data_IF_944772134157
#
_entry.id   IF_944772134157
#
_cell.length_a   1.000
_cell.length_b   1.000
_cell.length_c   1.000
_cell.angle_alpha   90.00
_cell.angle_beta   90.00
_cell.angle_gamma   90.00
#
_symmetry.space_group_name_H-M   'P 1'
#
loop_
_entity.id
_entity.type
_entity.pdbx_description
1 polymer ?
#
# COMPACT_ATOMS: atom_id res chain seq x y z
N UNK A 1 -12.36 12.01 10.35
CA UNK A 1 -11.70 11.73 9.18
C UNK A 1 -9.70 10.88 9.68
N UNK A 2 -9.99 9.66 8.88
CA UNK A 2 -8.64 8.70 8.83
C UNK A 2 -7.47 9.75 8.77
N UNK A 3 -6.20 10.07 9.41
CA UNK A 3 -4.63 9.87 8.89
C UNK A 3 -4.18 9.30 7.68
N UNK A 4 -4.04 9.70 6.52
CA UNK A 4 -3.82 9.70 5.47
C UNK A 4 -2.54 9.64 5.04
N UNK A 5 -1.95 9.98 6.26
CA UNK A 5 -0.14 10.20 5.88
C UNK A 5 0.49 8.76 7.01
N UNK A 6 1.76 8.91 6.23
CA UNK A 6 2.98 7.84 7.01
C UNK A 6 3.83 8.92 7.54
N UNK A 7 4.23 8.62 9.02
CA UNK A 7 5.61 9.47 9.39
C UNK A 7 6.64 8.78 9.28
N UNK A 8 7.67 9.02 9.04
CA UNK A 8 9.18 8.09 8.62
C UNK A 8 9.54 8.84 10.36
N UNK A 9 10.30 7.99 10.54
CA UNK A 9 11.50 8.14 11.52
C UNK A 9 12.75 7.87 11.45
N UNK A 10 13.85 8.41 11.62
CA UNK A 10 15.35 7.55 11.67
C UNK A 10 15.44 7.61 12.99
N UNK A 11 16.03 5.93 13.21
CA UNK A 11 16.21 5.57 14.95
C UNK A 11 17.68 5.12 14.57
N UNK A 12 18.35 6.00 15.31
CA UNK A 12 20.27 6.00 15.03
C UNK A 12 20.18 5.10 17.27
N UNK A 13 21.03 3.98 16.67
CA UNK A 13 21.17 3.88 18.17
C UNK A 13 22.72 2.76 18.20
N UNK A 14 23.15 2.67 19.93
CA UNK A 14 24.69 2.44 19.88
C UNK A 14 24.40 1.38 21.20
N UNK A 15 25.69 0.92 21.59
CA UNK A 15 25.47 0.16 23.06
C UNK A 15 24.89 1.10 24.17
N UNK A 16 24.89 2.28 23.97
CA UNK A 16 24.38 2.55 25.17
C UNK A 16 23.56 3.91 25.25
N UNK A 17 23.28 4.57 23.84
CA UNK A 17 21.70 5.41 23.65
C UNK A 17 21.11 4.86 22.60
N UNK A 18 19.75 5.24 22.44
CA UNK A 18 18.93 5.27 21.39
C UNK A 18 18.54 6.67 21.37
N UNK A 19 18.42 7.65 19.84
CA UNK A 19 17.74 8.63 19.42
C UNK A 19 16.68 8.29 18.41
N UNK A 20 15.86 9.06 18.20
CA UNK A 20 14.78 9.44 17.09
C UNK A 20 14.85 10.27 16.52
N UNK A 21 14.99 10.59 15.61
CA UNK A 21 14.61 11.85 14.85
C UNK A 21 13.22 12.96 15.10
N UNK A 22 13.38 13.71 14.49
CA UNK A 22 11.91 14.84 13.93
C UNK A 22 11.04 13.50 13.11
N UNK A 23 9.90 13.85 13.07
CA UNK A 23 8.99 12.61 12.20
C UNK A 23 9.00 13.35 10.87
N UNK A 24 9.08 12.46 9.49
CA UNK A 24 8.68 13.15 8.23
C UNK A 24 7.33 13.07 8.21
N UNK A 25 6.71 14.22 7.92
CA UNK A 25 5.69 13.55 7.09
C UNK A 25 5.50 12.81 5.67
N UNK A 26 5.32 11.98 5.27
CA UNK A 26 5.10 11.25 3.77
C UNK A 26 3.47 11.40 3.52
N UNK A 27 3.26 12.41 2.69
CA UNK A 27 1.74 12.74 1.92
C UNK A 27 2.14 12.13 1.00
N UNK A 28 0.48 11.75 0.31
CA UNK A 28 0.21 10.81 -0.87
C UNK A 28 -1.08 10.26 -0.68
N UNK A 29 -1.17 9.27 -0.11
CA UNK A 29 -2.02 8.52 0.27
C UNK A 29 -3.18 9.42 0.36
N UNK A 30 -4.83 8.93 -0.58
CA UNK A 30 -6.15 9.85 -0.40
C UNK A 30 -6.98 9.25 0.82
N UNK A 31 -6.47 7.40 1.55
CA UNK A 31 -7.54 7.50 2.32
C UNK A 31 -6.47 6.66 3.39
N UNK A 32 -7.29 6.04 4.93
CA UNK A 32 -6.13 5.43 5.20
C UNK A 32 -5.29 4.54 4.90
N UNK A 33 -4.56 4.20 5.59
CA UNK A 33 -3.22 3.22 5.25
C UNK A 33 -3.47 2.51 6.22
N UNK A 34 -3.49 0.92 5.42
CA UNK A 34 -3.58 -0.41 6.39
C UNK A 34 -2.48 -1.28 6.22
N UNK A 35 -1.49 -0.75 5.70
CA UNK A 35 -0.37 -1.63 6.01
C UNK A 35 0.92 -1.10 5.27
N UNK A 36 2.15 -0.91 5.55
CA UNK A 36 3.30 -0.53 5.08
C UNK A 36 4.60 -1.34 5.40
N UNK A 37 5.44 -1.56 4.07
CA UNK A 37 6.94 -2.01 4.45
C UNK A 37 8.10 -1.34 3.84
N UNK A 38 9.21 -1.41 4.51
CA UNK A 38 10.38 -0.50 4.38
C UNK A 38 11.42 -1.78 4.16
N UNK A 39 12.12 -1.59 2.89
CA UNK A 39 13.53 -2.62 2.90
C UNK A 39 14.61 -1.28 3.87
N UNK A 40 15.48 -2.46 3.42
CA UNK A 40 17.47 -2.33 4.40
C UNK A 40 17.63 -0.72 3.25
N UNK A 41 17.94 -0.68 2.18
CA UNK A 41 17.81 0.20 0.86
C UNK A 41 16.59 1.52 0.96
N UNK A 42 16.21 1.52 1.95
CA UNK A 42 14.92 2.93 2.13
C UNK A 42 14.27 2.98 0.94
N UNK A 43 14.04 1.62 0.02
CA UNK A 43 12.38 1.73 -0.62
C UNK A 43 11.92 1.46 0.52
N UNK A 44 10.56 2.33 0.62
CA UNK A 44 9.08 1.40 1.07
C UNK A 44 7.97 1.18 0.14
N UNK A 45 6.99 0.74 0.30
CA UNK A 45 5.64 0.57 -0.27
C UNK A 45 4.80 0.26 0.99
N UNK A 46 3.56 1.04 0.98
CA UNK A 46 1.99 1.29 1.30
C UNK A 46 1.34 1.47 0.54
N UNK A 47 0.11 0.27 1.31
CA UNK A 47 -1.32 -0.30 1.00
C UNK A 47 -2.30 0.45 1.62
N UNK A 48 -3.45 1.94 0.90
CA UNK A 48 -4.84 2.22 1.36
C UNK A 48 -5.31 0.63 2.30
N UNK A 49 -6.18 1.34 3.00
CA UNK A 49 -6.92 0.57 3.65
C UNK A 49 -8.15 0.20 2.58
N UNK A 50 -8.44 0.41 1.49
CA UNK A 50 -9.49 0.14 0.08
C UNK A 50 -8.97 -0.84 -0.84
N UNK A 51 -7.24 -1.08 -0.02
CA UNK A 51 -6.38 -1.70 -1.15
C UNK A 51 -6.12 -0.73 -3.15
N UNK A 52 -6.67 -0.08 -3.39
CA UNK A 52 -6.97 0.82 -4.37
C UNK A 52 -6.24 1.46 -4.81
N UNK A 53 -5.05 1.91 -3.86
CA UNK A 53 -3.93 2.63 -3.58
C UNK A 53 -2.72 2.01 -3.40
N UNK A 54 -1.79 1.77 -4.00
CA UNK A 54 -0.06 1.23 -3.59
C UNK A 54 0.75 2.36 -3.50
N UNK A 55 1.23 2.76 -3.09
CA UNK A 55 2.61 3.99 -3.14
C UNK A 55 3.88 3.12 -2.95
N UNK A 56 4.87 3.35 -4.00
CA UNK A 56 6.15 3.10 -3.77
C UNK A 56 6.87 4.35 -3.20
N UNK A 57 8.14 4.46 -2.07
CA UNK A 57 8.51 5.55 -1.81
C UNK A 57 10.05 5.35 -1.89
N UNK A 58 10.79 6.35 -2.07
CA UNK A 58 11.91 6.41 -2.27
C UNK A 58 12.71 7.16 -0.49
N UNK A 59 13.46 6.95 0.35
CA UNK A 59 13.38 6.84 1.72
C UNK A 59 15.15 7.24 1.90
N UNK A 60 16.10 6.90 0.54
CA UNK A 60 17.18 7.51 0.85
C UNK A 60 17.32 8.61 0.14
N UNK A 61 18.27 9.51 0.48
CA UNK A 61 18.87 10.86 -0.14
C UNK A 61 18.24 11.81 0.80
N UNK A 62 17.65 13.01 -0.26
CA UNK A 62 16.60 14.06 -0.01
C UNK A 62 15.22 13.48 0.14
N UNK A 63 14.97 12.69 1.57
CA UNK A 63 13.32 12.77 1.81
C UNK A 63 12.56 13.96 2.00
N UNK A 64 11.99 13.52 0.46
CA UNK A 64 10.91 14.66 0.29
C UNK A 64 9.60 14.15 0.15
N UNK A 65 9.30 13.02 0.65
CA UNK A 65 7.90 12.76 0.30
C UNK A 65 7.36 11.95 -0.44
N UNK A 66 8.04 12.14 -1.50
CA UNK A 66 7.84 11.62 -3.16
C UNK A 66 7.68 10.38 -3.56
N UNK A 67 6.43 9.69 -3.54
CA UNK A 67 5.34 8.86 -3.77
C UNK A 67 5.53 8.39 -5.49
N UNK A 68 5.60 7.40 -5.85
CA UNK A 68 4.69 6.63 -7.55
C UNK A 68 3.55 5.94 -6.32
N UNK A 69 2.65 5.97 -7.03
CA UNK A 69 1.15 5.65 -7.07
C UNK A 69 1.24 4.28 -8.30
N UNK A 70 0.77 3.82 -7.90
CA UNK A 70 0.69 2.38 -8.89
C UNK A 70 -0.61 1.97 -8.46
N UNK A 71 -1.43 2.05 -9.48
CA UNK A 71 -2.83 2.08 -10.15
C UNK A 71 -2.64 0.41 -10.87
N UNK A 72 -3.49 -0.47 -10.20
CA UNK A 72 -3.61 -2.02 -11.28
C UNK A 72 -4.70 -1.69 -12.34
N UNK A 73 -4.15 -2.01 -13.06
CA UNK A 73 -4.63 -1.83 -14.29
C UNK A 73 -5.84 -3.13 -14.70
N UNK A 74 -7.24 -2.36 -14.20
CA UNK A 74 -8.39 -3.03 -13.76
C UNK A 74 -8.88 -3.80 -14.78
N UNK A 75 -8.10 -4.51 -16.03
CA UNK A 75 -8.85 -5.13 -17.16
C UNK A 75 -9.38 -6.56 -16.20
N UNK A 76 -8.87 -6.78 -15.22
CA UNK A 76 -8.81 -8.64 -14.57
C UNK A 76 -10.53 -7.98 -13.75
N UNK A 77 -10.91 -6.74 -13.65
CA UNK A 77 -11.90 -6.72 -12.75
C UNK A 77 -13.11 -6.74 -13.94
N UNK A 78 -13.18 -5.92 -14.83
CA UNK A 78 -14.41 -5.77 -16.05
C UNK A 78 -14.35 -7.01 -16.65
N UNK A 79 -13.78 -7.99 -16.67
CA UNK A 79 -14.14 -9.18 -17.28
C UNK A 79 -15.13 -10.20 -16.58
N UNK A 80 -14.71 -9.96 -15.30
CA UNK A 80 -15.56 -10.86 -14.12
C UNK A 80 -16.92 -10.07 -14.51
N UNK A 81 -16.95 -8.74 -14.04
CA UNK A 81 -18.41 -8.37 -14.53
C UNK A 81 -19.23 -8.37 -15.67
N UNK A 82 -18.61 -8.47 -16.78
CA UNK A 82 -19.15 -8.53 -17.80
C UNK A 82 -19.96 -9.88 -18.10
N UNK A 83 -20.06 -10.90 -17.17
CA UNK A 83 -20.45 -12.23 -17.59
C UNK A 83 -22.43 -11.48 -16.75
N UNK A 84 -22.17 -10.92 -15.72
CA UNK A 84 -23.78 -10.36 -15.28
C UNK A 84 -23.96 -9.27 -15.51
N UNK A 85 -25.80 -8.91 -16.36
CA UNK A 85 -26.08 -7.75 -17.23
C UNK A 85 -26.02 -6.28 -16.57
N UNK A 86 -26.75 -5.49 -17.29
CA UNK A 86 -26.27 -4.18 -17.55
C UNK A 86 -26.85 -3.23 -16.16
N UNK A 87 -27.03 -4.19 -14.91
CA UNK A 87 -28.02 -3.61 -13.78
C UNK A 87 -26.47 -3.93 -12.28
N UNK A 88 -25.58 -4.80 -12.99
CA UNK A 88 -24.35 -4.87 -11.96
C UNK A 88 -23.94 -3.84 -11.37
N UNK A 89 -24.29 -2.79 -10.39
CA UNK A 89 -23.65 -1.73 -9.54
C UNK A 89 -22.27 -1.93 -9.30
N UNK A 90 -21.17 -1.24 -9.57
CA UNK A 90 -19.62 -1.82 -9.34
C UNK A 90 -19.22 -2.25 -7.76
N UNK A 91 -18.95 -3.12 -7.99
CA UNK A 91 -19.56 -4.74 -6.73
C UNK A 91 -18.70 -3.99 -5.33
N UNK A 92 -20.13 -4.00 -4.37
CA UNK A 92 -20.05 -3.79 -3.31
C UNK A 92 -19.14 -4.77 -2.32
N UNK A 93 -17.51 -5.48 -3.37
CA UNK A 93 -16.63 -5.70 -2.66
C UNK A 93 -15.92 -4.59 -1.97
N UNK A 94 -16.13 -3.50 -2.59
CA UNK A 94 -14.90 -2.48 -1.97
C UNK A 94 -14.92 -2.15 -0.18
N UNK A 95 -16.34 -2.46 0.34
CA UNK A 95 -16.41 -3.02 1.84
C UNK A 95 -16.26 -4.01 2.85
N UNK A 96 -15.86 -5.25 1.87
CA UNK A 96 -15.57 -5.83 2.12
C UNK A 96 -14.33 -7.06 2.40
N UNK A 97 -13.46 -5.91 1.80
CA UNK A 97 -11.95 -6.13 2.41
C UNK A 97 -11.51 -5.92 4.15
N UNK A 98 -11.54 -6.74 4.62
CA UNK A 98 -11.48 -6.87 5.88
C UNK A 98 -10.11 -6.46 6.38
N UNK A 99 -9.31 -7.08 5.60
CA UNK A 99 -7.35 -6.19 5.80
C UNK A 99 -6.55 -6.48 4.84
N UNK A 100 -5.61 -5.52 4.42
CA UNK A 100 -4.86 -5.63 3.23
C UNK A 100 -3.45 -5.79 3.92
N UNK A 101 -2.57 -6.45 3.15
CA UNK A 101 -1.24 -6.77 3.77
C UNK A 101 -0.25 -6.50 2.27
N UNK A 102 1.10 -6.08 2.82
CA UNK A 102 2.26 -5.75 1.08
C UNK A 102 3.56 -6.22 2.17
N UNK A 103 3.98 -7.22 0.70
CA UNK A 103 5.33 -7.25 0.58
C UNK A 103 5.89 -6.78 -0.71
N UNK A 104 7.33 -6.54 -0.33
CA UNK A 104 8.10 -6.29 -1.66
C UNK A 104 9.43 -6.83 -1.48
N UNK A 105 10.13 -6.55 -2.71
CA UNK A 105 11.72 -6.80 -2.86
C UNK A 105 11.65 -5.80 -3.86
N UNK A 106 12.93 -6.17 -4.68
CA UNK A 106 13.45 -5.16 -5.78
C UNK A 106 13.04 -5.32 -7.00
N UNK A 107 12.32 -6.03 -7.27
CA UNK A 107 11.77 -6.56 -8.68
C UNK A 107 9.67 -6.34 -8.32
N UNK A 108 9.29 -6.92 -6.90
CA UNK A 108 8.10 -7.06 -7.33
C UNK A 108 7.29 -6.80 -5.98
N UNK A 109 6.08 -6.37 -6.27
CA UNK A 109 4.79 -5.95 -4.74
C UNK A 109 4.06 -6.91 -5.00
N UNK A 110 3.65 -7.90 -3.87
CA UNK A 110 2.70 -8.60 -3.13
C UNK A 110 1.52 -7.32 -2.45
N UNK A 111 0.49 -8.00 -3.33
CA UNK A 111 -0.45 -7.56 -2.13
C UNK A 111 -1.69 -8.65 -1.76
N UNK A 112 -1.86 -8.83 -0.17
CA UNK A 112 -2.62 -10.20 -0.06
C UNK A 112 -4.19 -9.00 0.73
N UNK A 113 -5.13 -10.15 0.06
CA UNK A 113 -6.80 -8.87 0.54
C UNK A 113 -7.04 -10.28 1.16
N UNK A 114 -7.56 -9.81 2.41
CA UNK A 114 -8.65 -10.88 2.92
C UNK A 114 -10.03 -10.23 3.34
N UNK A 115 -11.15 -10.81 2.43
CA UNK A 115 -12.26 -10.34 2.21
C UNK A 115 -13.50 -10.28 3.65
N UNK A 116 -14.22 -10.07 4.19
CA UNK A 116 -14.88 -10.63 5.04
C UNK A 116 -15.75 -11.82 5.61
N UNK A 117 -15.93 -12.29 4.90
CA UNK A 117 -16.21 -13.87 4.53
C UNK A 117 -15.04 -14.25 4.46
N UNK A 118 -13.80 -14.59 5.05
CA UNK A 118 -12.50 -15.04 4.99
C UNK A 118 -11.79 -15.03 3.29
N UNK A 119 -11.85 -15.03 2.76
CA UNK A 119 -11.70 -15.22 1.35
C UNK A 119 -10.60 -14.30 1.02
N UNK A 120 -9.49 -15.16 0.42
CA UNK A 120 -7.65 -14.30 0.07
C UNK A 120 -7.66 -14.56 -1.40
N UNK A 121 -7.05 -13.33 -1.81
CA UNK A 121 -6.84 -12.87 -3.12
C UNK A 121 -5.35 -12.03 -2.86
N UNK A 122 -4.45 -12.86 -3.71
CA UNK A 122 -3.03 -12.25 -4.06
C UNK A 122 -3.11 -11.90 -5.46
N UNK A 123 -2.37 -10.25 -5.34
CA UNK A 123 -2.01 -9.55 -6.29
C UNK A 123 -0.24 -9.74 -6.18
N UNK A 124 0.06 -9.62 -7.35
CA UNK A 124 1.47 -9.19 -7.51
C UNK A 124 1.34 -8.32 -8.68
N UNK A 125 2.40 -7.38 -9.00
CA UNK A 125 3.07 -6.46 -9.02
C UNK A 125 4.41 -6.27 -9.45
N UNK A 126 4.68 -6.38 -10.87
CA UNK A 126 6.00 -6.26 -11.47
C UNK A 126 6.26 -4.77 -11.80
N UNK A 127 7.23 -4.03 -11.55
CA UNK A 127 8.26 -2.75 -11.75
C UNK A 127 9.57 -2.78 -12.65
N UNK A 128 9.37 -4.30 -13.88
CA UNK A 128 9.86 -3.89 -15.26
C UNK A 128 9.69 -3.26 -16.13
#
# INVERSE_FOLDING_TARGET
>A
MADNTLILYVCTSNATKLSVSPGIRLWGHTSGISDAEITARGKAVSVSSQGEEIRVWELEGRVSGKSIEVRPNSIANDALTSAYGPWSEPSSSRWNDRRSWVGFDDEMVLVLKETSDGRESLMMYDFS
#
